data_IF_817421947188
#
_entry.id   IF_817421947188
#
_cell.length_a   1.000
_cell.length_b   1.000
_cell.length_c   1.000
_cell.angle_alpha   90.00
_cell.angle_beta   90.00
_cell.angle_gamma   90.00
#
_symmetry.space_group_name_H-M   'P 1'
#
loop_
_entity.id
_entity.type
_entity.pdbx_description
1 polymer ?
#
# COMPACT_ATOMS: atom_id res chain seq x y z
N UNK A 1 -0.02 -40.39 -56.62
CA UNK A 1 0.88 -39.50 -56.52
C UNK A 1 0.93 -38.41 -56.33
N UNK A 2 1.52 -37.74 -54.94
CA UNK A 2 1.25 -37.09 -53.85
C UNK A 2 1.25 -35.92 -54.10
N UNK A 3 0.75 -34.65 -53.08
CA UNK A 3 1.73 -34.33 -52.11
C UNK A 3 0.64 -33.47 -50.89
N UNK A 4 0.55 -33.97 -49.90
CA UNK A 4 1.24 -32.68 -48.09
C UNK A 4 0.48 -31.10 -48.72
N UNK A 5 -0.28 -30.69 -47.24
CA UNK A 5 0.66 -30.20 -46.41
C UNK A 5 -0.99 -30.29 -44.91
N UNK A 6 -0.56 -31.26 -43.75
CA UNK A 6 -1.26 -30.68 -42.66
C UNK A 6 -0.56 -29.30 -42.31
N UNK A 7 -1.41 -28.62 -41.53
CA UNK A 7 -1.05 -27.72 -40.34
C UNK A 7 -2.14 -27.81 -39.21
N UNK A 8 -1.28 -29.17 -38.42
CA UNK A 8 -1.81 -28.81 -36.81
C UNK A 8 -1.62 -27.93 -36.04
N UNK A 9 -2.02 -27.89 -34.78
CA UNK A 9 -1.68 -27.18 -33.97
C UNK A 9 -2.65 -25.91 -33.26
N UNK A 10 -4.00 -26.62 -32.83
CA UNK A 10 -4.04 -26.53 -31.34
C UNK A 10 -4.22 -25.36 -30.59
N UNK A 11 -4.52 -25.12 -29.06
CA UNK A 11 -4.43 -24.01 -28.12
C UNK A 11 -5.80 -22.91 -28.26
N UNK A 12 -6.40 -22.95 -26.65
CA UNK A 12 -5.96 -23.49 -25.61
C UNK A 12 -7.57 -22.29 -24.68
N UNK A 13 -7.72 -23.54 -23.50
CA UNK A 13 -8.42 -23.04 -22.76
C UNK A 13 -9.12 -21.10 -22.84
N UNK A 14 -10.42 -20.91 -22.19
CA UNK A 14 -11.02 -19.90 -22.03
C UNK A 14 -10.79 -20.13 -21.10
N UNK A 15 -9.81 -19.30 -20.29
CA UNK A 15 -9.10 -19.05 -18.60
C UNK A 15 -9.53 -17.35 -19.39
N UNK A 16 -10.10 -16.45 -17.98
CA UNK A 16 -10.20 -16.37 -16.22
C UNK A 16 -11.58 -15.66 -15.79
N UNK A 17 -12.34 -16.53 -15.17
CA UNK A 17 -12.89 -15.66 -13.91
C UNK A 17 -12.64 -15.96 -13.00
N UNK A 18 -11.57 -15.07 -12.29
CA UNK A 18 -10.61 -15.29 -11.01
C UNK A 18 -10.87 -13.66 -10.89
N UNK A 19 -11.77 -13.27 -10.12
CA UNK A 19 -11.86 -13.46 -8.64
C UNK A 19 -11.10 -12.73 -8.26
N UNK A 20 -11.51 -11.26 -7.35
CA UNK A 20 -10.37 -10.53 -7.19
C UNK A 20 -10.19 -10.98 -5.72
N UNK A 21 -9.24 -11.48 -5.29
CA UNK A 21 -8.76 -12.22 -4.24
C UNK A 21 -8.15 -10.45 -3.50
N UNK A 22 -8.98 -10.05 -2.63
CA UNK A 22 -7.85 -9.48 -1.60
C UNK A 22 -7.43 -10.24 -0.49
N UNK A 23 -6.43 -10.36 -0.82
CA UNK A 23 -5.57 -11.12 0.15
C UNK A 23 -5.24 -9.98 1.20
N UNK A 24 -6.76 -9.55 1.94
CA UNK A 24 -6.29 -9.14 3.66
C UNK A 24 -5.87 -10.35 4.62
N UNK A 25 -5.24 -10.36 5.32
CA UNK A 25 -4.48 -11.95 6.04
C UNK A 25 -5.43 -11.27 7.29
N UNK A 26 -6.49 -12.26 7.75
CA UNK A 26 -7.61 -11.48 8.72
C UNK A 26 -6.57 -12.49 10.30
N UNK A 27 -5.73 -11.75 11.07
CA UNK A 27 -5.21 -11.87 12.16
C UNK A 27 -6.74 -12.36 13.05
N UNK A 28 -7.40 -13.18 13.52
CA UNK A 28 -8.21 -13.21 14.23
C UNK A 28 -7.56 -13.29 15.66
N UNK A 29 -8.19 -11.77 16.26
CA UNK A 29 -8.13 -10.77 17.54
C UNK A 29 -8.96 -10.53 18.02
N UNK A 30 -9.73 -11.17 19.23
CA UNK A 30 -11.33 -10.92 19.55
C UNK A 30 -11.28 -9.64 20.05
N UNK A 31 -12.43 -8.69 19.52
CA UNK A 31 -13.19 -7.51 20.34
C UNK A 31 -14.51 -7.35 19.62
N UNK A 32 -15.71 -7.47 20.18
CA UNK A 32 -16.34 -7.03 20.07
C UNK A 32 -16.93 -5.63 19.99
N UNK A 33 -17.04 -5.04 18.79
CA UNK A 33 -17.37 -3.72 18.67
C UNK A 33 -18.03 -3.89 17.10
N UNK A 34 -19.32 -2.75 16.88
CA UNK A 34 -20.12 -2.42 15.77
C UNK A 34 -19.10 -1.76 14.45
N UNK A 35 -18.30 -2.41 13.87
CA UNK A 35 -17.69 -2.13 12.89
C UNK A 35 -18.16 -2.12 11.79
N UNK A 36 -18.96 -1.19 10.95
CA UNK A 36 -19.67 -1.23 9.99
C UNK A 36 -18.31 -1.87 9.28
N UNK A 37 -19.10 -2.24 8.00
CA UNK A 37 -17.64 -3.56 7.35
C UNK A 37 -16.71 -2.45 6.23
N UNK A 38 -15.65 -2.58 6.18
CA UNK A 38 -14.80 -1.42 5.41
C UNK A 38 -15.23 -1.50 3.92
N UNK A 39 -15.15 -0.28 3.71
CA UNK A 39 -15.53 0.24 2.49
C UNK A 39 -14.27 -0.31 1.32
N UNK A 40 -14.98 -0.22 -0.08
CA UNK A 40 -14.32 -0.77 -0.38
C UNK A 40 -12.97 0.18 -0.99
N UNK A 41 -11.66 -0.50 -0.98
CA UNK A 41 -10.74 0.60 -1.03
C UNK A 41 -9.85 0.99 0.12
N UNK A 42 -10.77 0.67 1.45
CA UNK A 42 -10.31 1.58 2.65
C UNK A 42 -9.56 0.56 2.69
N UNK A 43 -7.90 0.84 3.76
CA UNK A 43 -6.95 0.76 4.64
C UNK A 43 -7.24 1.04 5.82
N UNK A 44 -7.68 -0.58 7.04
CA UNK A 44 -7.81 0.74 8.30
C UNK A 44 -6.18 0.74 8.78
N UNK A 45 -6.57 1.29 10.43
CA UNK A 45 -5.53 1.13 10.93
C UNK A 45 -4.56 -0.09 11.41
N UNK A 46 -3.65 -0.47 11.42
CA UNK A 46 -2.43 -2.08 11.55
C UNK A 46 -2.62 -2.40 10.17
N UNK A 47 -3.36 -2.08 9.17
CA UNK A 47 -3.23 -3.05 7.52
C UNK A 47 -2.39 -1.79 6.69
N UNK A 48 -2.19 -2.79 5.74
CA UNK A 48 -1.73 -2.51 4.51
C UNK A 48 -2.68 -2.94 3.18
N UNK A 49 -3.00 -2.81 2.20
CA UNK A 49 -3.23 -2.56 0.87
C UNK A 49 -2.72 -2.42 -0.36
N UNK A 50 -3.17 -3.49 -0.87
CA UNK A 50 -2.52 -2.98 -2.53
C UNK A 50 -4.10 -3.11 -3.59
N UNK A 51 -3.63 -2.20 -4.43
CA UNK A 51 -4.64 -2.45 -5.47
C UNK A 51 -3.69 -2.08 -7.15
N UNK A 52 -4.64 -2.75 -7.82
CA UNK A 52 -4.54 -2.88 -9.34
C UNK A 52 -5.75 -1.82 -10.12
N UNK A 53 -5.37 -0.48 -10.90
CA UNK A 53 -6.08 0.32 -11.21
C UNK A 53 -7.12 1.07 -10.48
N UNK A 54 -7.46 0.59 -9.14
CA UNK A 54 -8.77 1.20 -8.45
C UNK A 54 -7.74 1.86 -6.98
N UNK A 55 -9.01 2.75 -6.95
CA UNK A 55 -8.61 4.05 -5.45
C UNK A 55 -8.62 2.58 -4.09
N UNK A 56 -7.21 3.20 -3.23
CA UNK A 56 -7.13 2.72 -2.15
C UNK A 56 -6.96 3.77 -1.43
N UNK A 57 -7.50 4.15 0.42
CA UNK A 57 -7.36 5.24 1.02
C UNK A 57 -7.47 4.58 2.28
N UNK A 58 -7.51 5.31 3.43
CA UNK A 58 -6.96 5.44 4.50
C UNK A 58 -7.53 6.74 5.46
N UNK A 59 -8.30 7.04 6.42
CA UNK A 59 -8.65 8.05 7.21
C UNK A 59 -8.22 7.55 8.64
N UNK A 60 -8.58 8.26 9.88
CA UNK A 60 -8.05 8.81 10.94
C UNK A 60 -7.34 9.16 11.70
N UNK A 61 -7.08 9.48 13.26
CA UNK A 61 -6.49 10.07 13.66
C UNK A 61 -4.99 10.60 13.52
N UNK A 62 -4.53 11.66 13.35
CA UNK A 62 -3.49 12.35 12.85
C UNK A 62 -1.91 11.65 13.78
N UNK A 63 -1.88 10.97 14.91
CA UNK A 63 -0.89 10.09 15.80
C UNK A 63 -0.51 9.08 14.86
N UNK A 64 -0.67 8.37 13.53
CA UNK A 64 -0.26 7.26 12.97
C UNK A 64 0.47 7.67 11.82
N UNK A 65 1.51 7.03 11.24
CA UNK A 65 2.46 6.96 10.17
C UNK A 65 1.34 6.18 8.83
N UNK A 66 1.69 7.19 8.13
CA UNK A 66 0.98 6.71 6.79
C UNK A 66 1.85 6.79 5.35
N UNK A 67 1.84 5.51 4.49
CA UNK A 67 2.69 5.35 3.87
C UNK A 67 1.77 4.89 2.62
N UNK A 68 2.08 6.08 1.30
CA UNK A 68 1.59 5.56 0.10
C UNK A 68 3.14 5.28 -1.04
N UNK A 69 2.87 4.54 -1.68
CA UNK A 69 3.41 4.32 -2.96
C UNK A 69 2.73 3.79 -3.81
N UNK A 70 2.80 4.31 -5.03
CA UNK A 70 2.85 4.09 -6.55
C UNK A 70 3.46 4.00 -7.48
N UNK A 71 3.48 3.34 -8.37
CA UNK A 71 4.06 2.80 -9.56
C UNK A 71 3.78 2.76 -10.75
N UNK A 72 4.24 2.09 -11.92
CA UNK A 72 4.03 1.43 -12.76
C UNK A 72 4.90 0.29 -13.34
N UNK A 73 4.04 -0.20 -14.57
CA UNK A 73 5.00 -1.41 -15.45
C UNK A 73 5.47 -1.09 -16.70
N UNK A 74 6.31 -0.99 -16.68
CA UNK A 74 6.78 -0.51 -18.30
C UNK A 74 7.04 -1.87 -18.95
N UNK A 75 7.45 -2.80 -18.54
CA UNK A 75 7.37 -4.07 -19.15
C UNK A 75 6.15 -4.91 -19.52
N UNK A 76 5.02 -3.97 -19.20
CA UNK A 76 3.98 -5.02 -19.36
C UNK A 76 3.22 -5.84 -18.17
N UNK A 77 4.11 -6.20 -17.06
CA UNK A 77 3.44 -6.63 -15.73
C UNK A 77 2.21 -6.42 -15.56
N UNK A 78 1.43 -7.57 -15.32
CA UNK A 78 0.32 -6.76 -14.59
C UNK A 78 -0.50 -6.78 -13.38
N UNK A 79 0.66 -6.62 -12.58
CA UNK A 79 0.48 -6.58 -11.12
C UNK A 79 -0.02 -4.94 -10.33
N UNK A 80 0.14 -5.31 -8.92
CA UNK A 80 -0.35 -4.18 -8.40
C UNK A 80 0.14 -3.19 -8.17
N UNK A 81 0.14 -1.86 -8.23
CA UNK A 81 0.53 -0.36 -8.85
C UNK A 81 0.06 0.78 -7.47
N UNK A 82 -0.24 0.46 -6.79
CA UNK A 82 -0.44 1.07 -5.76
C UNK A 82 -0.63 0.50 -4.09
N UNK A 83 0.38 0.90 -3.02
CA UNK A 83 0.29 0.55 -2.21
C UNK A 83 -0.05 1.20 -1.15
N UNK A 84 -0.45 0.99 0.24
CA UNK A 84 -1.20 1.58 1.00
C UNK A 84 -1.43 1.06 2.64
N UNK A 85 -0.09 1.80 3.84
CA UNK A 85 -0.33 1.13 4.68
C UNK A 85 -0.62 2.46 5.90
N UNK A 86 -1.40 2.06 6.50
CA UNK A 86 -2.06 2.36 7.96
C UNK A 86 -1.67 2.21 9.32
N UNK A 87 -0.32 2.75 10.15
CA UNK A 87 0.41 2.08 11.09
C UNK A 87 0.78 3.12 12.44
N UNK A 88 0.74 2.63 13.07
CA UNK A 88 0.90 3.18 14.89
C UNK A 88 1.83 3.00 15.69
N UNK A 89 2.93 3.39 15.32
CA UNK A 89 3.98 3.00 16.70
C UNK A 89 4.39 1.59 16.22
N UNK A 90 4.79 1.12 17.98
CA UNK A 90 5.42 -0.58 18.23
C UNK A 90 4.45 -1.42 17.94
N UNK A 91 3.11 -1.20 17.54
CA UNK A 91 1.63 -2.37 17.58
C UNK A 91 1.68 -2.82 16.32
N UNK A 92 2.04 -2.12 15.09
CA UNK A 92 1.63 -2.40 13.63
C UNK A 92 2.82 -2.83 12.47
N UNK A 93 4.00 -3.14 13.42
CA UNK A 93 5.17 -3.49 12.99
C UNK A 93 4.37 -4.75 11.29
N UNK A 94 3.30 -5.54 11.54
CA UNK A 94 3.46 -6.49 10.79
C UNK A 94 2.62 -5.98 9.05
N UNK A 95 2.51 -4.63 9.73
CA UNK A 95 1.39 -4.05 8.53
C UNK A 95 2.57 -3.45 7.19
N UNK A 96 3.35 -2.79 8.60
CA UNK A 96 4.32 -2.61 7.67
C UNK A 96 5.50 -3.01 6.81
N UNK A 97 5.61 -4.42 7.60
CA UNK A 97 6.64 -5.20 6.70
C UNK A 97 5.99 -5.86 5.60
N UNK A 98 4.61 -6.03 5.55
CA UNK A 98 3.68 -6.67 4.82
C UNK A 98 3.40 -5.89 3.33
N UNK A 99 3.65 -4.74 3.97
CA UNK A 99 3.97 -3.24 2.87
C UNK A 99 5.15 -3.29 1.60
N UNK A 100 6.25 -3.46 2.81
CA UNK A 100 7.61 -3.29 2.50
C UNK A 100 8.01 -4.91 1.29
N UNK A 101 7.40 -6.26 1.87
CA UNK A 101 7.07 -7.49 1.33
C UNK A 101 6.56 -7.23 -0.24
N UNK A 102 5.51 -6.74 0.01
CA UNK A 102 4.22 -6.30 -1.78
C UNK A 102 5.43 -5.44 -2.41
N UNK A 103 6.08 -4.25 -1.88
CA UNK A 103 6.67 -3.50 -2.74
C UNK A 103 8.24 -4.30 -2.92
N UNK A 104 8.80 -4.69 -2.36
CA UNK A 104 9.95 -5.22 -3.26
C UNK A 104 9.76 -6.70 -4.15
N UNK A 105 8.38 -6.89 -4.08
CA UNK A 105 8.22 -7.99 -4.57
C UNK A 105 7.68 -7.36 -6.44
N UNK A 106 6.52 -6.50 -6.31
CA UNK A 106 6.31 -5.46 -7.25
C UNK A 106 7.53 -4.96 -7.95
N UNK A 107 8.73 -4.47 -7.32
CA UNK A 107 9.87 -4.24 -7.87
C UNK A 107 10.71 -4.99 -8.66
N UNK A 108 11.02 -6.55 -8.08
CA UNK A 108 10.94 -7.71 -8.49
C UNK A 108 10.79 -8.23 -9.69
N UNK A 109 9.14 -7.87 -10.21
CA UNK A 109 8.49 -8.27 -11.02
C UNK A 109 8.61 -7.06 -12.20
N UNK A 110 9.59 -6.04 -12.05
CA UNK A 110 9.93 -4.63 -12.80
C UNK A 110 8.86 -3.19 -12.42
N UNK A 111 8.19 -3.64 -11.58
CA UNK A 111 7.63 -2.40 -10.80
C UNK A 111 8.75 -1.09 -11.22
N UNK A 112 8.21 0.20 -11.74
CA UNK A 112 8.67 1.42 -11.88
C UNK A 112 8.37 2.51 -10.30
N UNK A 113 8.87 2.52 -9.34
CA UNK A 113 8.15 3.45 -8.47
C UNK A 113 8.01 5.14 -9.16
N UNK A 114 7.28 5.52 -9.12
CA UNK A 114 6.62 7.04 -9.22
C UNK A 114 6.67 7.99 -8.32
N UNK A 115 5.60 7.67 -7.33
CA UNK A 115 5.74 8.58 -6.18
C UNK A 115 5.75 7.78 -4.92
N UNK A 116 6.05 8.14 -3.84
CA UNK A 116 6.09 7.21 -2.36
C UNK A 116 6.10 8.81 -1.32
N UNK A 117 4.77 8.90 -0.75
CA UNK A 117 4.78 9.93 0.56
C UNK A 117 4.58 8.64 1.82
N UNK A 118 5.12 9.55 2.93
CA UNK A 118 4.89 9.11 4.27
C UNK A 118 4.88 10.17 4.85
N UNK A 119 3.32 9.99 5.86
CA UNK A 119 2.93 10.83 6.68
C UNK A 119 3.21 10.67 8.16
N UNK A 120 4.23 11.13 8.47
CA UNK A 120 4.34 11.53 10.51
C UNK A 120 3.55 12.36 11.09
N UNK A 121 3.95 11.68 12.39
CA UNK A 121 3.18 12.54 13.89
C UNK A 121 4.36 13.26 13.57
N UNK A 122 4.08 14.86 13.49
CA UNK A 122 5.08 15.97 14.02
C UNK A 122 5.88 15.67 15.31
N UNK A 123 6.95 15.93 15.60
CA UNK A 123 7.23 16.21 17.30
C UNK A 123 6.76 17.28 17.85
N UNK A 124 6.14 17.00 19.09
CA UNK A 124 6.33 18.23 19.62
C UNK A 124 7.42 18.84 20.63
N UNK A 125 7.58 19.98 19.92
CA UNK A 125 9.19 20.41 20.59
C UNK A 125 8.73 20.68 22.04
N UNK A 126 7.77 20.60 22.62
CA UNK A 126 7.73 20.93 23.92
C UNK A 126 7.47 19.38 24.73
N UNK A 127 7.47 18.45 23.90
CA UNK A 127 6.94 17.03 24.90
C UNK A 127 7.49 16.37 23.21
N UNK A 128 9.14 15.99 22.96
CA UNK A 128 9.81 15.52 21.92
C UNK A 128 9.57 14.02 22.79
N UNK A 129 8.78 13.05 21.79
CA UNK A 129 8.06 11.55 21.90
C UNK A 129 9.30 10.94 21.28
N UNK A 130 10.52 10.53 21.59
CA UNK A 130 11.64 9.46 21.21
C UNK A 130 11.41 8.59 20.39
N UNK A 131 10.42 7.85 21.02
CA UNK A 131 9.63 6.55 20.75
C UNK A 131 8.95 6.39 19.07
N UNK A 132 8.28 7.52 18.88
CA UNK A 132 7.33 7.80 18.06
C UNK A 132 8.65 8.34 16.96
N UNK A 133 9.80 9.40 17.12
CA UNK A 133 10.81 9.77 16.41
C UNK A 133 12.08 8.52 15.51
N UNK A 134 12.52 7.65 16.56
CA UNK A 134 12.62 6.51 16.63
C UNK A 134 11.44 5.26 15.41
N UNK A 135 10.67 5.84 15.20
CA UNK A 135 9.83 4.64 14.66
C UNK A 135 9.45 5.61 13.13
N UNK A 136 9.46 6.69 13.70
CA UNK A 136 8.97 7.85 12.09
C UNK A 136 10.38 7.19 11.28
N UNK A 137 11.88 7.82 11.65
CA UNK A 137 12.66 7.19 11.07
C UNK A 137 13.07 6.02 10.73
N UNK A 138 12.85 5.20 11.33
CA UNK A 138 12.43 3.56 11.26
C UNK A 138 11.54 3.05 9.64
N UNK A 139 10.54 3.62 9.51
CA UNK A 139 9.73 3.72 8.76
C UNK A 139 10.48 4.49 7.15
N UNK A 140 10.48 5.54 7.54
CA UNK A 140 11.14 6.21 6.88
C UNK A 140 12.41 5.76 5.57
N UNK A 141 13.27 4.69 6.45
CA UNK A 141 14.22 4.15 6.22
C UNK A 141 13.93 2.47 5.41
N UNK A 142 13.12 2.20 6.21
CA UNK A 142 12.47 1.55 5.37
C UNK A 142 11.76 1.55 3.99
N UNK A 143 10.94 2.43 4.26
CA UNK A 143 10.10 2.43 2.70
C UNK A 143 11.11 3.31 1.98
N UNK A 144 12.33 4.16 2.33
CA UNK A 144 13.14 4.68 1.04
C UNK A 144 13.71 3.53 0.41
N UNK A 145 14.27 2.51 0.93
CA UNK A 145 15.13 1.08 0.75
C UNK A 145 14.52 0.12 -0.04
N UNK A 146 12.86 -0.21 -0.01
CA UNK A 146 12.05 -1.35 -0.35
C UNK A 146 11.53 -0.29 -1.61
N UNK A 147 11.55 1.14 -2.02
CA UNK A 147 10.84 1.78 -3.27
C UNK A 147 12.07 2.06 -3.65
N UNK A 148 13.69 2.07 -3.57
CA UNK A 148 14.30 2.84 -4.13
C UNK A 148 14.37 4.61 -4.80
N UNK A 149 13.53 4.67 -3.76
CA UNK A 149 13.44 6.75 -4.06
C UNK A 149 13.06 7.35 -2.72
N UNK A 150 13.80 8.19 -2.51
CA UNK A 150 13.15 9.31 -1.41
C UNK A 150 12.16 9.76 -1.18
N UNK A 151 11.21 9.06 0.09
CA UNK A 151 9.74 9.67 -0.10
C UNK A 151 9.93 11.07 0.35
N UNK A 152 8.83 11.70 -0.12
CA UNK A 152 8.09 13.06 0.67
C UNK A 152 7.12 13.03 1.56
N UNK A 153 7.94 13.66 2.51
CA UNK A 153 7.72 13.39 3.97
C UNK A 153 6.38 14.64 4.43
N UNK A 154 5.43 14.44 5.02
CA UNK A 154 4.46 15.49 5.22
C UNK A 154 3.80 15.02 7.14
N UNK A 155 4.76 16.67 7.91
CA UNK A 155 4.30 16.34 9.10
C UNK A 155 2.77 16.49 9.48
N UNK A 156 2.09 16.46 10.14
CA UNK A 156 1.19 16.50 10.46
C UNK A 156 0.19 16.71 12.05
N UNK A 157 -0.26 17.67 12.51
CA UNK A 157 -0.16 17.30 14.30
C UNK A 157 -2.09 16.47 14.71
N UNK A 158 -1.77 16.40 15.71
CA UNK A 158 -2.30 15.46 16.85
C UNK A 158 -3.78 15.83 16.62
N UNK A 159 -4.29 17.03 16.14
CA UNK A 159 -5.53 17.47 16.32
C UNK A 159 -6.98 17.04 15.50
N UNK A 160 -6.78 16.62 14.64
CA UNK A 160 -7.27 16.78 13.28
C UNK A 160 -7.03 15.32 12.74
N UNK A 161 -8.57 14.55 12.32
CA UNK A 161 -8.07 13.37 11.14
C UNK A 161 -7.70 13.79 10.27
N UNK A 162 -7.03 12.60 9.61
CA UNK A 162 -5.99 12.83 8.67
C UNK A 162 -6.80 11.78 7.27
N UNK A 163 -6.89 12.00 6.16
CA UNK A 163 -6.95 11.46 5.26
C UNK A 163 -6.08 10.77 3.97
N UNK A 164 -5.36 10.04 3.89
CA UNK A 164 -4.80 9.92 2.63
C UNK A 164 -5.20 8.67 1.73
N UNK A 165 -5.01 9.07 -0.05
CA UNK A 165 -5.55 8.16 -0.50
C UNK A 165 -4.58 8.26 -2.24
N UNK A 166 -4.41 6.83 -2.61
CA UNK A 166 -4.03 6.76 -3.58
C UNK A 166 -5.30 6.44 -4.67
N UNK A 167 -5.70 7.55 -5.80
CA UNK A 167 -6.86 7.52 -6.61
C UNK A 167 -5.72 6.74 -7.94
N UNK A 168 -7.29 6.53 -8.39
CA UNK A 168 -7.40 5.22 -9.87
C UNK A 168 -6.36 5.68 -11.26
N UNK A 169 -6.39 7.37 -11.16
CA UNK A 169 -5.30 7.59 -11.30
C UNK A 169 -4.13 7.92 -11.46
N UNK A 170 -3.36 6.96 -10.12
CA UNK A 170 -2.09 7.45 -9.33
C UNK A 170 -1.94 8.36 -8.55
N UNK A 171 -2.89 9.51 -8.49
CA UNK A 171 -1.62 10.58 -7.55
C UNK A 171 -2.56 10.22 -6.34
N UNK A 172 -1.10 10.88 -5.14
CA UNK A 172 -1.11 10.53 -3.83
C UNK A 172 -1.93 11.70 -3.27
N UNK A 173 -2.97 11.66 -2.27
CA UNK A 173 -3.66 13.05 -1.93
C UNK A 173 -3.52 12.46 -0.79
N UNK A 174 -3.33 13.86 0.10
CA UNK A 174 -3.28 14.07 1.58
C UNK A 174 -3.78 15.58 2.06
N UNK A 175 -5.10 14.96 2.81
CA UNK A 175 -5.47 16.11 3.72
C UNK A 175 -5.84 15.93 5.08
N UNK A 176 -6.20 17.09 5.40
CA UNK A 176 -6.72 16.84 7.15
C UNK A 176 -8.62 17.27 6.93
N UNK A 177 -9.01 16.55 7.22
CA UNK A 177 -10.90 16.83 7.28
C UNK A 177 -11.01 17.60 8.43
#
# INVERSE_FOLDING_TARGET
>A
MPDQRLCSVRMAATAQMQGNKNDAEIIEGEGSSDEEAPQPGEVRMGRFGTSKGARIYTTGLATCVRVAVTGRYPNGFNGDDRFLAHVAASKHRAALQGLIDALERARGNGMQVVEVVVVILAADEDSPDSEQDDFNEEVINKVQNAAGMQPRIIDHTSDEDYKMSVEANMPINCAAE
#
